data_IF_048478882067
#
_entry.id   IF_048478882067
#
_cell.length_a   1.000
_cell.length_b   1.000
_cell.length_c   1.000
_cell.angle_alpha   90.00
_cell.angle_beta   90.00
_cell.angle_gamma   90.00
#
_symmetry.space_group_name_H-M   'P 1'
#
loop_
_entity.id
_entity.type
_entity.pdbx_description
1 polymer ?
#
# COMPACT_ATOMS: atom_id res chain seq x y z
N UNK A 1 12.98 9.15 -7.71
CA UNK A 1 13.09 9.65 -9.45
C UNK A 1 15.12 10.34 -9.91
N UNK A 2 15.50 9.58 -11.29
CA UNK A 2 16.72 9.91 -11.48
C UNK A 2 17.07 11.48 -11.97
N UNK A 3 15.91 12.00 -12.74
CA UNK A 3 15.79 12.84 -13.07
C UNK A 3 14.40 13.66 -13.26
N UNK A 4 13.77 14.44 -11.85
CA UNK A 4 12.80 15.00 -11.85
C UNK A 4 12.67 16.09 -12.85
N UNK A 5 13.24 16.69 -13.39
CA UNK A 5 13.00 18.05 -14.59
C UNK A 5 12.93 17.68 -15.20
N UNK A 6 13.12 16.78 -16.42
CA UNK A 6 12.56 15.76 -17.37
C UNK A 6 11.57 15.21 -17.64
N UNK A 7 11.08 14.43 -16.54
CA UNK A 7 9.47 13.99 -16.07
C UNK A 7 8.71 14.95 -15.84
N UNK A 8 8.90 16.27 -15.43
CA UNK A 8 8.10 17.14 -15.24
C UNK A 8 7.90 18.08 -16.54
N UNK A 9 9.06 17.67 -17.23
CA UNK A 9 8.61 18.37 -19.00
C UNK A 9 7.82 17.56 -19.66
N UNK A 10 7.90 16.11 -19.33
CA UNK A 10 7.54 15.51 -20.36
C UNK A 10 5.91 15.37 -19.64
N UNK A 11 5.45 14.99 -18.47
CA UNK A 11 4.11 15.01 -17.75
C UNK A 11 3.37 16.43 -17.52
N UNK A 12 4.34 17.44 -17.76
CA UNK A 12 4.06 18.77 -17.11
C UNK A 12 3.35 19.00 -15.90
N UNK A 13 3.91 20.10 -15.31
CA UNK A 13 3.62 20.50 -13.92
C UNK A 13 2.32 19.48 -13.20
N UNK A 14 1.19 19.68 -13.48
CA UNK A 14 0.40 19.52 -12.88
C UNK A 14 0.24 17.79 -12.54
N UNK A 15 0.44 16.81 -13.74
CA UNK A 15 0.44 15.63 -13.86
C UNK A 15 1.71 15.35 -12.71
N UNK A 16 2.59 15.78 -12.67
CA UNK A 16 4.08 15.94 -12.12
C UNK A 16 3.14 16.19 -10.16
N UNK A 17 2.69 17.10 -9.95
CA UNK A 17 2.59 17.60 -8.64
C UNK A 17 1.55 16.43 -8.02
N UNK A 18 0.47 15.61 -9.08
CA UNK A 18 -0.03 14.54 -8.66
C UNK A 18 0.31 13.30 -8.60
N UNK A 19 1.03 12.76 -9.58
CA UNK A 19 2.36 11.90 -9.38
C UNK A 19 3.30 12.09 -7.99
N UNK A 20 3.42 13.24 -8.03
CA UNK A 20 4.56 12.95 -6.38
C UNK A 20 3.08 12.87 -5.20
N UNK A 21 2.49 13.42 -4.92
CA UNK A 21 1.16 13.14 -4.22
C UNK A 21 0.72 12.19 -4.14
N UNK A 22 0.02 11.39 -5.29
CA UNK A 22 0.08 9.67 -5.17
C UNK A 22 1.14 8.82 -4.50
N UNK A 23 2.68 9.44 -4.80
CA UNK A 23 3.33 8.52 -4.28
C UNK A 23 3.88 8.64 -2.53
N UNK A 24 4.06 9.99 -2.69
CA UNK A 24 4.21 10.52 -1.09
C UNK A 24 2.94 9.73 -0.28
N UNK A 25 1.82 10.27 -0.66
CA UNK A 25 0.71 9.58 -0.16
C UNK A 25 0.70 8.05 0.29
N UNK A 26 1.05 7.49 -0.90
CA UNK A 26 1.24 5.67 -0.96
C UNK A 26 1.97 5.38 0.25
N UNK A 27 3.07 5.45 0.07
CA UNK A 27 4.31 5.74 1.31
C UNK A 27 3.86 6.08 2.74
N UNK A 28 3.52 7.62 2.78
CA UNK A 28 2.56 7.96 3.98
C UNK A 28 1.58 6.91 4.56
N UNK A 29 0.71 6.51 3.66
CA UNK A 29 -0.68 5.74 4.24
C UNK A 29 0.06 4.24 4.69
N UNK A 30 1.09 3.52 4.06
CA UNK A 30 1.73 1.92 4.34
C UNK A 30 2.57 2.47 5.83
N UNK A 31 3.27 3.81 6.15
CA UNK A 31 3.76 3.76 7.00
C UNK A 31 2.81 4.20 8.51
N UNK A 32 1.70 5.15 8.23
CA UNK A 32 0.84 5.38 8.75
C UNK A 32 -0.16 4.43 9.40
N UNK A 33 -0.51 4.18 8.29
CA UNK A 33 -1.27 2.55 8.47
C UNK A 33 -1.24 1.61 9.53
N UNK A 34 -0.03 1.61 10.31
CA UNK A 34 -0.19 0.47 11.68
C UNK A 34 -0.51 1.70 12.76
N UNK A 35 -0.06 3.12 13.02
CA UNK A 35 -0.37 3.66 13.62
C UNK A 35 -1.38 3.93 13.89
N UNK A 36 -1.76 4.50 12.81
CA UNK A 36 -3.35 4.95 12.78
C UNK A 36 -4.54 3.72 13.65
N UNK A 37 -3.94 2.17 12.87
CA UNK A 37 -4.80 1.32 13.66
C UNK A 37 -4.37 0.99 15.41
N UNK A 38 -3.21 1.35 15.30
CA UNK A 38 -2.42 1.14 17.00
C UNK A 38 -3.78 2.19 18.25
N UNK A 39 -3.88 3.46 17.28
CA UNK A 39 -4.59 5.13 18.13
C UNK A 39 -6.07 4.24 17.80
N UNK A 40 -6.45 3.99 16.91
CA UNK A 40 -7.91 2.83 16.73
C UNK A 40 -8.15 1.76 17.73
N UNK A 41 -6.92 1.32 18.44
CA UNK A 41 -7.08 0.34 19.21
C UNK A 41 -7.12 0.41 20.64
N UNK A 42 -6.35 1.66 20.63
CA UNK A 42 -5.50 1.77 21.94
C UNK A 42 -7.10 3.20 22.43
N UNK A 43 -7.74 3.78 21.52
CA UNK A 43 -8.94 4.62 21.62
C UNK A 43 -10.12 3.59 22.22
N UNK A 44 -10.31 2.80 21.21
CA UNK A 44 -11.15 1.99 21.28
C UNK A 44 -11.69 1.49 23.04
N UNK A 45 -10.04 0.63 23.72
CA UNK A 45 -10.13 0.40 24.55
C UNK A 45 -10.78 0.81 25.76
N UNK A 46 -9.62 2.40 26.05
CA UNK A 46 -9.88 3.65 26.75
C UNK A 46 -11.41 3.55 26.86
N UNK A 47 -12.13 4.17 25.52
CA UNK A 47 -13.59 3.78 25.24
C UNK A 47 -14.48 2.44 26.26
N UNK A 48 -13.90 1.35 26.04
CA UNK A 48 -14.64 0.32 26.67
C UNK A 48 -14.29 0.51 28.57
N UNK A 49 -12.94 1.08 28.76
CA UNK A 49 -12.58 0.90 29.88
C UNK A 49 -13.43 2.02 30.91
N UNK A 50 -13.21 3.35 30.50
CA UNK A 50 -12.92 4.50 31.25
C UNK A 50 -14.43 5.06 30.86
N UNK A 51 -15.50 4.56 29.84
CA UNK A 51 -16.50 5.23 29.54
C UNK A 51 -16.21 6.92 28.66
N UNK A 52 -15.24 7.38 29.37
CA UNK A 52 -14.90 9.16 29.12
C UNK A 52 -13.68 9.24 28.43
N UNK A 53 -13.71 9.42 27.20
CA UNK A 53 -12.92 9.83 26.44
C UNK A 53 -12.51 11.41 26.14
N UNK A 54 -11.07 11.97 26.12
CA UNK A 54 -11.40 13.53 26.12
C UNK A 54 -11.36 13.69 24.47
N UNK A 55 -11.61 15.00 24.43
CA UNK A 55 -11.88 15.65 23.17
C UNK A 55 -11.27 15.41 22.31
N UNK A 56 -10.05 15.61 22.77
CA UNK A 56 -9.04 14.94 21.80
C UNK A 56 -8.81 13.47 21.42
N UNK A 57 -9.29 12.99 21.96
CA UNK A 57 -9.33 11.45 21.84
C UNK A 57 -10.29 10.83 21.08
N UNK A 58 -11.79 11.33 21.01
CA UNK A 58 -12.47 11.61 20.23
C UNK A 58 -12.29 12.05 18.99
N UNK A 59 -11.85 12.99 18.80
CA UNK A 59 -11.30 13.68 17.75
C UNK A 59 -10.24 12.79 17.05
N UNK A 60 -9.97 11.93 17.58
CA UNK A 60 -9.05 11.13 16.59
C UNK A 60 -9.33 10.15 16.08
N UNK A 61 -10.30 9.05 16.84
CA UNK A 61 -11.12 8.07 16.86
C UNK A 61 -12.29 8.57 15.69
N UNK A 62 -12.70 9.77 15.86
CA UNK A 62 -13.54 10.23 14.61
C UNK A 62 -12.68 10.41 13.48
N UNK A 63 -10.97 10.86 13.01
CA UNK A 63 -10.69 11.12 12.22
C UNK A 63 -10.31 9.23 11.33
N UNK A 64 -9.59 8.59 12.77
CA UNK A 64 -9.26 7.16 12.44
C UNK A 64 -10.51 6.40 11.80
N UNK A 65 -11.81 6.89 12.37
CA UNK A 65 -12.65 5.90 11.24
C UNK A 65 -13.46 6.11 10.00
N UNK A 66 -13.32 7.92 9.74
CA UNK A 66 -13.19 8.21 8.45
C UNK A 66 -12.01 8.26 7.45
N UNK A 67 -11.13 7.96 8.11
CA UNK A 67 -9.91 7.60 6.63
C UNK A 67 -9.83 5.91 6.96
N UNK A 68 -9.77 5.27 7.82
CA UNK A 68 -10.28 3.79 7.41
C UNK A 68 -11.16 3.62 6.32
N UNK A 69 -12.27 4.36 6.86
CA UNK A 69 -13.83 3.93 5.88
C UNK A 69 -13.36 4.54 4.18
N UNK A 70 -12.93 5.95 4.59
CA UNK A 70 -12.57 6.05 2.87
C UNK A 70 -11.48 5.48 2.29
N UNK A 71 -11.01 5.35 3.00
CA UNK A 71 -9.62 4.47 2.32
C UNK A 71 -9.73 3.15 2.30
N UNK A 72 -10.50 2.37 3.00
CA UNK A 72 -10.96 0.93 2.23
C UNK A 72 -11.90 1.35 1.35
N UNK A 73 -12.82 2.08 1.33
CA UNK A 73 -13.84 2.30 0.58
C UNK A 73 -13.47 2.72 -1.03
N UNK A 74 -12.43 3.79 -0.80
CA UNK A 74 -11.90 3.98 -2.11
C UNK A 74 -11.15 2.56 -2.74
N UNK A 75 -9.90 1.83 -2.27
CA UNK A 75 -9.31 1.39 -2.71
C UNK A 75 -10.62 -0.01 -3.34
N UNK A 76 -11.29 -0.48 -2.64
CA UNK A 76 -12.39 -1.55 -3.17
C UNK A 76 -13.46 -0.89 -4.56
N UNK A 77 -13.77 0.26 -4.04
CA UNK A 77 -14.32 1.06 -5.49
C UNK A 77 -13.69 1.01 -6.79
N UNK A 78 -12.40 1.19 -6.70
CA UNK A 78 -11.21 1.17 -7.66
C UNK A 78 -11.19 0.11 -7.84
N UNK A 79 -11.54 -0.92 -7.44
CA UNK A 79 -11.04 -2.47 -7.70
C UNK A 79 -12.09 -2.71 -8.73
N UNK A 80 -13.28 -2.31 -7.76
CA UNK A 80 -14.84 -2.87 -8.79
C UNK A 80 -14.88 -2.95 -9.39
N UNK A 81 -14.60 -1.42 -9.65
CA UNK A 81 -14.31 -0.69 -11.44
C UNK A 81 -13.83 -0.85 -12.73
N UNK A 82 -12.58 -1.71 -12.02
CA UNK A 82 -11.18 -2.29 -12.98
C UNK A 82 -11.74 -3.56 -13.20
N UNK A 83 -12.49 -4.60 -12.38
CA UNK A 83 -12.50 -5.73 -12.52
C UNK A 83 -14.05 -5.86 -13.45
N UNK A 84 -13.42 -6.98 -14.44
CA UNK A 84 -14.44 -7.24 -15.85
C UNK A 84 -15.60 -8.31 -14.98
N UNK A 85 -16.85 -8.17 -15.43
CA UNK A 85 -18.39 -8.83 -14.96
C UNK A 85 -17.87 -10.09 -14.69
N UNK A 86 -17.26 -10.98 -14.94
CA UNK A 86 -16.95 -12.74 -14.94
C UNK A 86 -15.93 -12.86 -14.01
N UNK A 87 -15.18 -11.61 -13.56
CA UNK A 87 -14.27 -11.77 -12.08
C UNK A 87 -14.90 -11.61 -11.10
N UNK A 88 -15.86 -10.99 -11.26
CA UNK A 88 -16.47 -9.98 -9.53
C UNK A 88 -17.23 -11.10 -8.40
N UNK A 89 -17.35 -12.64 -8.67
CA UNK A 89 -17.30 -13.87 -8.24
C UNK A 89 -16.46 -14.05 -7.01
N UNK A 90 -15.18 -13.71 -7.77
CA UNK A 90 -14.01 -13.92 -6.31
C UNK A 90 -13.50 -12.74 -5.99
N UNK A 91 -14.48 -11.51 -5.91
CA UNK A 91 -13.92 -10.22 -5.29
C UNK A 91 -14.44 -9.74 -3.79
N UNK A 92 -15.43 -10.88 -3.04
CA UNK A 92 -15.36 -11.20 -1.71
C UNK A 92 -13.62 -11.69 -1.09
N UNK A 93 -13.27 -12.94 -1.46
CA UNK A 93 -12.00 -13.12 -1.06
C UNK A 93 -11.22 -12.02 -1.39
N UNK A 94 -11.04 -11.21 -2.02
CA UNK A 94 -9.97 -9.86 -2.30
C UNK A 94 -10.38 -8.48 -0.83
N UNK A 95 -11.95 -8.61 -1.00
CA UNK A 95 -12.01 -7.91 0.65
C UNK A 95 -11.32 -8.21 1.96
N UNK A 96 -12.33 -10.31 1.94
CA UNK A 96 -11.62 -10.39 3.16
C UNK A 96 -10.07 -10.16 2.93
N UNK A 97 -9.13 -10.59 2.34
CA UNK A 97 -7.62 -10.38 2.23
C UNK A 97 -7.32 -8.95 2.19
N UNK A 98 -7.99 -7.98 1.79
CA UNK A 98 -7.67 -6.90 1.77
C UNK A 98 -6.62 -6.11 3.13
N UNK A 99 -7.14 -6.13 4.20
CA UNK A 99 -6.74 -5.85 5.62
C UNK A 99 -5.13 -6.36 5.70
N UNK A 100 -5.70 -7.82 5.61
CA UNK A 100 -4.42 -8.85 5.61
C UNK A 100 -2.89 -8.29 4.81
N UNK A 101 -3.73 -7.94 3.65
CA UNK A 101 -2.23 -7.55 2.26
C UNK A 101 -1.38 -6.08 3.01
N UNK A 102 -2.66 -4.68 3.50
CA UNK A 102 -2.28 -3.79 3.89
C UNK A 102 -1.29 -3.91 5.43
N UNK A 103 -1.63 -4.70 6.30
CA UNK A 103 -0.88 -4.79 7.34
C UNK A 103 0.54 -5.23 6.72
N UNK A 104 0.48 -6.46 5.87
CA UNK A 104 1.64 -6.78 5.39
C UNK A 104 2.21 -5.63 4.54
N UNK A 105 1.78 -5.23 3.87
CA UNK A 105 2.50 -3.84 3.04
C UNK A 105 3.65 -2.93 4.36
N UNK A 106 2.37 -2.51 5.42
CA UNK A 106 3.07 -1.95 6.20
C UNK A 106 4.21 -2.50 6.83
N UNK A 107 4.05 -3.29 6.74
CA UNK A 107 4.85 -3.89 8.03
C UNK A 107 6.54 -3.96 6.83
N UNK A 108 6.18 -4.31 5.37
CA UNK A 108 7.37 -4.53 4.65
C UNK A 108 8.05 -2.93 4.50
N UNK A 109 7.14 -1.69 4.76
CA UNK A 109 7.45 -0.44 4.56
C UNK A 109 8.60 -0.15 5.81
N UNK A 110 7.76 -0.53 6.98
CA UNK A 110 8.95 -0.47 8.17
C UNK A 110 9.88 -1.22 8.07
N UNK A 111 9.79 -2.34 7.72
CA UNK A 111 11.04 -2.63 7.63
C UNK A 111 12.24 -2.26 6.35
N UNK A 112 11.82 -1.86 5.38
CA UNK A 112 12.47 -0.92 4.31
C UNK A 112 13.23 0.42 5.32
N UNK A 113 12.15 1.26 5.86
CA UNK A 113 12.54 1.89 6.58
C UNK A 113 14.07 1.68 7.53
N UNK A 114 13.65 0.80 8.28
CA UNK A 114 14.74 0.27 9.54
C UNK A 114 16.27 0.03 8.56
N UNK A 115 15.98 -0.93 7.49
CA UNK A 115 17.19 -1.46 6.33
C UNK A 115 17.50 -0.01 6.13
N UNK A 116 17.30 0.79 5.47
CA UNK A 116 17.31 2.02 4.72
C UNK A 116 18.58 3.19 6.38
N UNK A 117 18.09 3.08 7.24
CA UNK A 117 18.71 3.42 8.08
C UNK A 117 19.85 2.53 9.01
N UNK A 118 19.72 1.01 8.49
CA UNK A 118 20.96 0.39 9.76
C UNK A 118 21.79 -0.17 8.26
N UNK A 119 21.36 -0.44 7.05
CA UNK A 119 22.20 -1.10 5.86
C UNK A 119 21.43 -0.41 4.62
N UNK A 120 21.83 0.96 4.37
CA UNK A 120 21.39 2.04 3.33
C UNK A 120 21.98 1.16 1.89
N UNK A 121 22.94 0.55 1.67
CA UNK A 121 23.48 -0.19 0.74
C UNK A 121 22.91 -1.44 0.42
N UNK A 122 22.07 -2.07 1.36
CA UNK A 122 21.54 -3.50 1.28
C UNK A 122 20.27 -3.55 0.58
N UNK A 123 20.32 -4.12 -0.46
CA UNK A 123 19.09 -4.58 -1.14
C UNK A 123 19.14 -6.29 -1.50
N UNK A 124 17.67 -6.81 -0.96
CA UNK A 124 17.52 -7.70 -0.89
C UNK A 124 16.51 -8.02 -2.19
N UNK A 125 17.37 -8.79 -2.54
CA UNK A 125 17.16 -9.17 -4.59
C UNK A 125 16.39 -10.38 -4.12
N UNK A 126 15.26 -10.76 -4.65
CA UNK A 126 14.63 -11.74 -4.63
C UNK A 126 15.38 -13.03 -6.10
N UNK A 127 15.71 -14.14 -5.13
CA UNK A 127 16.36 -14.89 -6.29
C UNK A 127 15.86 -15.27 -7.72
N UNK A 128 15.82 -14.91 -8.13
CA UNK A 128 15.31 -15.07 -10.08
C UNK A 128 15.52 -16.38 -10.78
N UNK A 129 14.57 -17.14 -10.55
CA UNK A 129 15.42 -18.88 -11.15
C UNK A 129 15.44 -18.72 -12.71
N UNK A 130 16.48 -18.33 -12.85
CA UNK A 130 16.85 -18.69 -14.77
C UNK A 130 16.20 -19.75 -15.04
N UNK A 131 14.73 -19.85 -15.76
CA UNK A 131 14.36 -20.80 -16.66
C UNK A 131 15.61 -21.24 -17.71
N UNK A 132 16.09 -21.81 -17.57
CA UNK A 132 17.11 -22.61 -18.64
C UNK A 132 16.06 -22.02 -19.99
N UNK A 133 16.58 -21.66 -20.99
CA UNK A 133 15.75 -21.92 -22.07
C UNK A 133 15.68 -22.88 -22.79
N UNK A 134 14.42 -24.01 -23.14
CA UNK A 134 14.40 -25.20 -23.40
C UNK A 134 15.10 -25.17 -24.32
N UNK A 135 16.02 -25.98 -25.00
CA UNK A 135 17.42 -26.20 -26.17
C UNK A 135 16.58 -26.48 -27.36
N UNK A 136 16.43 -25.54 -27.72
CA UNK A 136 15.94 -25.00 -29.21
C UNK A 136 16.23 -26.41 -29.99
N UNK A 137 15.19 -27.33 -30.03
CA UNK A 137 15.33 -28.20 -30.99
C UNK A 137 16.25 -28.15 -32.48
N UNK A 138 17.68 -28.66 -32.86
CA UNK A 138 18.51 -28.47 -33.98
C UNK A 138 16.93 -28.38 -35.51
N UNK A 139 17.05 -27.53 -35.95
CA UNK A 139 15.97 -27.19 -37.43
C UNK A 139 16.63 -28.33 -38.44
N UNK A 140 15.80 -29.19 -38.10
CA UNK A 140 16.54 -30.42 -39.49
C UNK A 140 16.33 -29.46 -41.46
N UNK A 141 17.45 -29.84 -41.25
CA UNK A 141 17.82 -29.38 -42.14
C UNK A 141 17.62 -30.40 -43.39
N UNK A 142 17.05 -30.06 -44.37
CA UNK A 142 17.31 -30.48 -46.03
C UNK A 142 17.20 -32.53 -45.89
#
# INVERSE_FOLDING_TARGET
>A
MRDPVKLAGDLGPRSFVIAQVLFAGMLASSLLHPLLLATFCFGLVQLLLTASSGPVHSALLIVDVINITCGYLSFLLLGWQTLAKNQRRGFWKIVALTPIYWAMMSYAGWRAVLQLWKRPFHWEKTPHRQVLAAAMPPASGG
#
